data_IF_634997097624
#
_entry.id   IF_634997097624
#
_cell.length_a   1.000
_cell.length_b   1.000
_cell.length_c   1.000
_cell.angle_alpha   90.00
_cell.angle_beta   90.00
_cell.angle_gamma   90.00
#
_symmetry.space_group_name_H-M   'P 1'
#
loop_
_entity.id
_entity.type
_entity.pdbx_description
1 polymer ?
#
# COMPACT_ATOMS: atom_id res chain seq x y z
N UNK A 1 2.46 12.88 60.68
CA UNK A 1 2.05 12.96 59.33
C UNK A 1 3.34 13.45 58.55
N UNK A 2 3.97 12.44 57.87
CA UNK A 2 5.06 12.14 57.23
C UNK A 2 5.60 12.86 55.54
N UNK A 3 6.29 13.68 55.51
CA UNK A 3 6.42 14.73 54.77
C UNK A 3 6.46 14.56 53.77
N UNK A 4 5.42 14.15 52.17
CA UNK A 4 5.61 13.68 50.84
C UNK A 4 7.21 13.56 50.53
N UNK A 5 7.67 14.75 50.68
CA UNK A 5 9.53 14.94 49.98
C UNK A 5 10.70 13.77 50.58
N UNK A 6 9.94 13.24 51.98
CA UNK A 6 11.45 12.28 52.81
C UNK A 6 10.94 11.00 51.89
N UNK A 7 10.02 10.72 51.40
CA UNK A 7 9.66 9.35 50.24
C UNK A 7 10.53 9.43 49.63
N UNK A 8 10.63 10.40 48.32
CA UNK A 8 11.18 10.31 47.50
C UNK A 8 12.69 10.08 46.83
N UNK A 9 13.47 10.20 48.67
CA UNK A 9 14.78 9.77 49.18
C UNK A 9 15.18 8.71 49.10
N UNK A 10 14.67 7.63 49.15
CA UNK A 10 14.10 6.52 50.50
C UNK A 10 13.78 4.98 48.97
N UNK A 11 12.92 6.08 47.60
CA UNK A 11 12.81 4.70 46.99
C UNK A 11 14.36 4.16 46.07
N UNK A 12 14.53 3.15 46.23
CA UNK A 12 15.32 2.66 45.91
C UNK A 12 15.41 2.78 44.11
N UNK A 13 13.96 2.54 43.68
CA UNK A 13 14.09 2.61 42.17
C UNK A 13 13.82 3.91 41.66
N UNK A 14 14.90 4.36 40.76
CA UNK A 14 14.79 5.46 40.03
C UNK A 14 13.61 5.13 39.06
N UNK A 15 12.30 5.42 38.83
CA UNK A 15 11.23 5.68 38.03
C UNK A 15 11.28 6.84 36.82
N UNK A 16 12.19 7.61 37.10
CA UNK A 16 12.55 8.40 35.88
C UNK A 16 13.87 8.41 35.28
N UNK A 17 14.27 7.54 34.20
CA UNK A 17 15.34 7.71 33.53
C UNK A 17 15.20 8.86 32.24
N UNK A 18 16.10 10.05 33.25
CA UNK A 18 16.20 11.03 32.03
C UNK A 18 16.83 10.74 30.75
N UNK A 19 16.65 11.17 29.57
CA UNK A 19 17.09 10.19 28.22
C UNK A 19 18.54 11.33 28.14
N UNK A 20 19.40 10.73 28.46
CA UNK A 20 20.85 10.99 28.29
C UNK A 20 21.43 9.75 26.68
N UNK A 21 21.48 11.14 26.02
CA UNK A 21 22.39 10.68 24.69
C UNK A 21 21.65 10.83 23.48
N UNK A 22 21.50 11.60 22.62
CA UNK A 22 21.29 11.22 21.33
C UNK A 22 22.33 10.52 20.80
N UNK A 23 21.60 9.21 21.21
CA UNK A 23 21.71 7.54 20.58
C UNK A 23 20.36 7.16 20.29
N UNK A 24 20.46 6.95 18.71
CA UNK A 24 19.84 6.23 18.07
C UNK A 24 19.36 4.97 18.78
N UNK A 25 18.24 4.68 19.68
CA UNK A 25 17.97 3.56 20.71
C UNK A 25 17.05 2.60 19.40
N UNK A 26 17.83 1.66 18.98
CA UNK A 26 17.53 0.81 18.52
C UNK A 26 16.75 0.08 19.80
N UNK A 27 15.58 0.19 20.42
CA UNK A 27 14.66 -0.57 20.85
C UNK A 27 14.08 -2.11 20.11
N UNK A 28 14.82 -3.05 20.50
CA UNK A 28 13.65 -4.67 20.02
C UNK A 28 12.80 -4.46 19.46
N UNK A 29 11.68 -3.69 20.33
CA UNK A 29 10.43 -3.30 20.17
C UNK A 29 10.11 -2.11 19.36
N UNK A 30 10.84 -1.74 18.94
CA UNK A 30 10.44 -0.77 17.86
C UNK A 30 10.15 -1.75 16.38
N UNK A 31 9.24 -1.49 15.84
CA UNK A 31 8.45 -2.08 14.45
C UNK A 31 9.16 -1.61 13.58
N UNK A 32 10.06 -2.55 12.91
CA UNK A 32 10.60 -2.01 11.49
C UNK A 32 9.75 -0.91 10.95
N UNK A 33 10.10 0.04 10.00
CA UNK A 33 9.76 0.92 9.23
C UNK A 33 8.74 0.19 8.32
N UNK A 34 8.01 0.44 8.40
CA UNK A 34 6.61 0.05 7.59
C UNK A 34 7.20 0.18 5.62
N UNK A 35 8.21 0.64 5.59
CA UNK A 35 8.78 0.95 4.07
C UNK A 35 10.35 1.29 4.22
N UNK A 36 10.34 0.49 4.97
CA UNK A 36 12.22 -0.42 5.05
C UNK A 36 11.95 -1.44 4.11
N UNK A 37 13.02 -1.25 2.84
CA UNK A 37 13.19 -2.22 2.23
C UNK A 37 13.64 -3.30 3.52
N UNK A 38 13.75 -4.56 3.01
CA UNK A 38 14.70 -6.00 3.44
C UNK A 38 16.13 -5.94 3.40
N UNK A 39 16.71 -6.61 3.49
CA UNK A 39 18.15 -6.35 3.06
C UNK A 39 18.55 -7.10 1.23
N UNK A 40 17.31 -6.76 0.72
CA UNK A 40 17.94 -7.54 -0.53
C UNK A 40 18.38 -6.15 -0.91
N UNK A 41 19.56 -6.27 -2.07
CA UNK A 41 19.97 -5.19 -2.62
C UNK A 41 19.29 -4.33 -4.08
N UNK A 42 18.22 -3.15 -3.62
CA UNK A 42 17.60 -2.77 -4.44
C UNK A 42 18.14 -2.67 -5.84
N UNK A 43 17.68 -3.15 -6.81
CA UNK A 43 18.45 -2.95 -7.95
C UNK A 43 18.10 -1.17 -8.15
N UNK A 44 18.68 -0.54 -8.87
CA UNK A 44 18.87 0.51 -9.46
C UNK A 44 17.94 0.66 -10.85
N UNK A 45 16.83 1.99 -10.72
CA UNK A 45 15.93 1.86 -11.61
C UNK A 45 16.52 1.97 -13.05
N UNK A 46 17.80 2.24 -13.55
CA UNK A 46 18.25 2.16 -14.77
C UNK A 46 18.71 0.61 -14.88
N UNK A 47 19.11 -0.33 -13.92
CA UNK A 47 19.21 -1.54 -14.38
C UNK A 47 17.91 -2.14 -14.57
N UNK A 48 16.79 -1.54 -14.66
CA UNK A 48 15.43 -2.97 -14.40
C UNK A 48 15.35 -3.11 -16.04
N UNK A 49 14.82 -3.67 -16.13
CA UNK A 49 14.77 -4.65 -17.70
C UNK A 49 13.12 -2.96 -18.15
N UNK A 50 12.79 -2.99 -19.17
CA UNK A 50 12.24 -2.33 -19.78
C UNK A 50 10.82 -2.26 -19.05
N UNK A 51 10.34 -3.64 -19.29
CA UNK A 51 8.71 -3.62 -19.20
C UNK A 51 8.80 -3.51 -17.54
N UNK A 52 9.43 -3.93 -16.67
CA UNK A 52 9.36 -3.31 -15.51
C UNK A 52 9.53 -2.22 -15.62
N UNK A 53 10.59 -1.29 -15.93
CA UNK A 53 10.70 0.60 -15.38
C UNK A 53 8.98 0.84 -16.21
N UNK A 54 8.63 0.38 -17.25
CA UNK A 54 7.20 0.95 -17.29
C UNK A 54 6.08 0.79 -16.20
N UNK A 55 5.85 -0.71 -15.27
CA UNK A 55 5.30 -0.57 -14.15
C UNK A 55 5.82 -0.02 -13.09
N UNK A 56 7.18 0.07 -12.70
CA UNK A 56 6.90 1.19 -11.65
C UNK A 56 6.86 3.02 -11.78
N UNK A 57 6.82 2.94 -13.11
CA UNK A 57 6.54 4.57 -13.68
C UNK A 57 5.06 4.69 -13.61
N UNK A 58 4.20 3.89 -14.06
CA UNK A 58 2.69 3.33 -13.61
C UNK A 58 2.70 3.77 -11.90
N UNK A 59 3.20 3.15 -11.07
CA UNK A 59 3.69 2.81 -9.70
C UNK A 59 3.46 4.95 -9.22
N UNK A 60 4.99 5.35 -9.83
CA UNK A 60 5.12 6.73 -9.49
C UNK A 60 3.90 7.92 -9.59
N UNK A 61 2.65 7.21 -11.04
CA UNK A 61 1.79 8.10 -11.24
C UNK A 61 0.93 7.72 -9.91
N UNK A 62 0.53 6.40 -9.42
CA UNK A 62 -0.59 5.91 -8.38
C UNK A 62 0.19 6.25 -7.64
N UNK A 63 1.03 6.42 -7.03
CA UNK A 63 1.34 7.30 -5.48
C UNK A 63 0.56 8.92 -5.50
N UNK A 64 1.28 9.54 -6.50
CA UNK A 64 0.76 11.43 -6.60
C UNK A 64 -0.70 11.18 -6.61
N UNK A 65 -1.52 10.20 -7.40
CA UNK A 65 -2.99 9.98 -7.11
C UNK A 65 -3.62 9.50 -5.85
N UNK A 66 -2.50 8.85 -4.81
CA UNK A 66 -2.97 8.41 -3.66
C UNK A 66 -2.97 9.34 -3.01
N UNK A 67 -1.90 10.32 -2.98
CA UNK A 67 -1.63 11.56 -2.23
C UNK A 67 -2.59 12.64 -2.15
N UNK A 68 -3.29 12.83 -3.77
CA UNK A 68 -4.35 13.86 -3.44
C UNK A 68 -5.40 12.68 -3.20
N UNK A 69 -5.97 11.98 -3.44
CA UNK A 69 -6.93 11.32 -2.83
C UNK A 69 -7.11 11.21 -1.13
N UNK A 70 -5.87 11.01 -0.69
CA UNK A 70 -5.69 11.23 1.18
C UNK A 70 -5.95 12.66 1.16
N UNK A 71 -5.53 13.75 0.53
CA UNK A 71 -5.95 14.93 1.22
C UNK A 71 -7.24 15.31 0.97
N UNK A 72 -8.01 14.84 -0.31
CA UNK A 72 -9.61 14.45 -0.29
C UNK A 72 -9.87 14.32 0.80
N UNK A 73 -9.62 12.91 1.54
CA UNK A 73 -10.17 12.15 2.53
C UNK A 73 -9.90 13.19 4.18
N UNK A 74 -8.94 13.55 3.98
CA UNK A 74 -8.56 14.22 5.28
C UNK A 74 -9.47 15.84 5.35
N UNK A 75 -9.93 16.26 4.12
CA UNK A 75 -10.56 17.36 4.25
C UNK A 75 -12.46 16.96 3.99
N UNK A 76 -12.47 15.95 3.85
CA UNK A 76 -13.83 14.89 4.55
C UNK A 76 -13.73 15.02 5.81
N UNK A 77 -12.92 14.48 6.18
CA UNK A 77 -13.06 14.70 7.61
C UNK A 77 -13.15 15.78 8.41
N UNK A 78 -12.18 16.69 8.10
CA UNK A 78 -13.08 18.02 8.75
C UNK A 78 -13.45 18.72 9.02
N UNK A 79 -14.14 18.75 7.39
CA UNK A 79 -15.51 19.51 7.02
C UNK A 79 -17.08 18.40 6.92
N UNK A 80 -16.67 17.33 7.17
CA UNK A 80 -18.27 16.24 6.75
C UNK A 80 -18.27 16.58 5.38
N UNK A 81 -19.65 16.13 5.20
CA UNK A 81 -20.04 16.38 3.79
C UNK A 81 -20.65 17.44 3.24
N UNK A 82 -19.76 18.24 2.72
CA UNK A 82 -19.94 19.59 2.22
C UNK A 82 -20.27 19.23 0.76
N UNK A 83 -20.83 20.30 0.30
CA UNK A 83 -21.02 20.57 -1.79
C UNK A 83 -19.93 21.20 -1.74
N UNK A 84 -19.06 21.05 -2.41
CA UNK A 84 -17.19 21.31 -2.50
C UNK A 84 -17.03 21.19 -3.96
N UNK A 85 -17.21 21.58 -5.15
CA UNK A 85 -16.57 20.85 -6.39
C UNK A 85 -15.75 20.56 -6.43
N UNK A 86 -14.45 21.29 -5.48
CA UNK A 86 -13.12 20.08 -5.64
C UNK A 86 -12.74 18.51 -4.86
N UNK A 87 -14.20 18.75 -4.04
CA UNK A 87 -14.35 17.65 -3.14
C UNK A 87 -14.37 16.24 -4.41
N UNK A 88 -15.61 16.95 -4.71
CA UNK A 88 -16.44 16.40 -5.97
C UNK A 88 -15.63 15.82 -6.59
N UNK A 89 -14.54 16.74 -7.49
CA UNK A 89 -13.74 16.47 -8.61
C UNK A 89 -12.84 15.46 -8.02
N UNK A 90 -12.19 15.95 -7.18
CA UNK A 90 -11.18 14.84 -6.77
C UNK A 90 -11.29 13.17 -6.40
N UNK A 91 -12.71 13.43 -5.62
CA UNK A 91 -13.23 11.50 -5.91
C UNK A 91 -13.51 11.17 -7.07
N UNK A 92 -14.14 11.63 -7.92
CA UNK A 92 -14.25 11.84 -9.40
C UNK A 92 -12.68 11.15 -10.50
N UNK A 93 -12.34 11.92 -9.82
CA UNK A 93 -10.63 11.92 -10.79
C UNK A 93 -10.27 10.46 -10.24
N UNK A 94 -9.96 10.13 -8.89
CA UNK A 94 -8.92 8.83 -8.70
C UNK A 94 -9.85 7.69 -8.59
N UNK A 95 -11.70 7.99 -8.24
CA UNK A 95 -12.32 6.18 -8.96
C UNK A 95 -11.74 5.84 -10.43
N UNK A 96 -12.43 7.13 -11.16
CA UNK A 96 -11.53 6.94 -12.31
C UNK A 96 -10.46 6.55 -13.07
N UNK A 97 -9.45 7.01 -12.06
CA UNK A 97 -7.96 6.35 -12.07
C UNK A 97 -7.82 5.29 -11.79
N UNK A 98 -8.75 4.77 -10.97
CA UNK A 98 -8.49 3.77 -10.56
C UNK A 98 -9.20 2.50 -11.50
N UNK A 99 -10.62 2.75 -11.96
CA UNK A 99 -11.20 1.92 -13.06
C UNK A 99 -9.86 2.04 -14.12
N UNK A 100 -9.63 2.95 -14.60
CA UNK A 100 -8.82 3.22 -15.98
C UNK A 100 -7.58 2.74 -16.15
N UNK A 101 -6.48 3.10 -14.73
CA UNK A 101 -5.22 2.74 -15.16
C UNK A 101 -4.91 1.40 -13.81
N UNK A 102 -5.71 1.52 -12.67
CA UNK A 102 -4.93 0.59 -12.13
C UNK A 102 -5.65 -0.73 -12.21
N UNK A 103 -6.67 -1.02 -12.72
CA UNK A 103 -6.98 -2.23 -13.26
C UNK A 103 -6.41 -2.66 -14.67
N UNK A 104 -6.09 -2.07 -15.56
CA UNK A 104 -4.67 -1.84 -16.65
C UNK A 104 -3.23 -2.22 -16.19
N UNK A 105 -3.07 -1.95 -15.18
CA UNK A 105 -2.29 -2.15 -14.50
C UNK A 105 -1.86 -3.55 -14.03
N UNK A 106 -2.60 -3.88 -12.84
CA UNK A 106 -3.05 -5.26 -12.34
C UNK A 106 -3.11 -6.43 -13.36
N UNK A 107 -3.85 -5.83 -14.76
CA UNK A 107 -3.77 -6.86 -15.56
C UNK A 107 -2.76 -7.01 -16.57
N UNK A 108 -1.81 -6.27 -16.80
CA UNK A 108 -0.42 -6.48 -16.99
C UNK A 108 0.11 -7.06 -16.89
N UNK A 109 0.34 -7.13 -15.01
CA UNK A 109 1.12 -8.28 -14.52
C UNK A 109 0.41 -9.54 -14.26
N UNK A 110 -0.75 -9.42 -14.16
CA UNK A 110 -1.37 -11.05 -13.73
C UNK A 110 -1.10 -11.65 -14.93
N UNK A 111 -1.54 -11.36 -16.39
CA UNK A 111 -1.60 -11.29 -17.64
C UNK A 111 -0.19 -12.16 -18.25
N UNK A 112 1.03 -10.93 -17.86
CA UNK A 112 2.25 -11.13 -18.35
C UNK A 112 3.44 -11.55 -17.60
N UNK A 113 3.47 -10.72 -16.00
CA UNK A 113 4.56 -11.15 -15.52
C UNK A 113 4.49 -12.23 -14.45
N UNK A 114 3.11 -11.99 -13.52
CA UNK A 114 2.79 -13.24 -12.67
C UNK A 114 2.82 -14.56 -13.34
N UNK A 115 2.30 -14.96 -14.26
CA UNK A 115 2.41 -16.48 -14.71
C UNK A 115 4.18 -16.87 -14.62
N UNK A 116 4.68 -15.64 -15.18
CA UNK A 116 6.22 -16.44 -15.45
C UNK A 116 6.75 -16.43 -14.22
N UNK A 117 6.86 -15.53 -13.29
CA UNK A 117 7.46 -15.36 -11.66
C UNK A 117 6.56 -16.36 -10.96
N UNK A 118 5.51 -16.56 -10.80
CA UNK A 118 4.90 -17.66 -10.34
C UNK A 118 5.69 -19.41 -10.85
N UNK A 119 5.88 -19.57 -11.96
CA UNK A 119 6.55 -21.21 -12.08
C UNK A 119 7.86 -20.63 -12.05
N UNK A 120 8.61 -19.84 -11.88
CA UNK A 120 10.05 -19.95 -11.69
C UNK A 120 10.31 -19.63 -9.81
N UNK A 121 9.50 -19.37 -9.09
CA UNK A 121 9.06 -19.11 -7.39
C UNK A 121 8.96 -20.43 -7.26
N UNK A 122 8.42 -21.38 -8.16
CA UNK A 122 7.71 -22.79 -7.54
C UNK A 122 9.15 -23.91 -8.01
N UNK A 123 9.42 -23.48 -8.99
CA UNK A 123 11.00 -24.30 -9.58
C UNK A 123 12.03 -24.08 -8.63
N UNK A 124 12.46 -22.54 -7.82
CA UNK A 124 13.32 -22.53 -6.73
C UNK A 124 13.17 -22.92 -5.42
N UNK A 125 11.48 -23.71 -5.07
CA UNK A 125 10.97 -23.62 -3.55
C UNK A 125 11.10 -22.83 -3.06
N UNK A 126 10.84 -21.64 -3.92
CA UNK A 126 10.41 -19.92 -2.92
C UNK A 126 9.06 -19.91 -2.60
N UNK A 127 8.08 -21.30 -1.79
CA UNK A 127 6.89 -21.23 -1.37
C UNK A 127 6.67 -21.67 -0.70
N UNK A 128 5.41 -21.58 0.19
CA UNK A 128 4.73 -22.02 1.43
C UNK A 128 4.78 -23.20 1.27
N UNK A 129 5.23 -24.33 2.66
CA UNK A 129 5.22 -25.34 2.90
C UNK A 129 3.45 -26.19 3.09
N UNK A 130 2.60 -24.99 2.56
CA UNK A 130 0.94 -25.93 2.49
C UNK A 130 0.91 -26.88 1.43
N UNK A 131 -0.61 -27.42 1.81
CA UNK A 131 -0.60 -28.24 0.87
C UNK A 131 -0.97 -27.72 -0.82
N UNK A 132 -1.27 -26.77 -0.57
CA UNK A 132 -1.31 -25.84 -1.69
C UNK A 132 -0.10 -24.81 -1.84
N UNK A 133 0.81 -24.64 -2.25
CA UNK A 133 2.12 -23.74 -2.31
C UNK A 133 1.28 -22.42 -2.96
N UNK A 134 1.69 -21.72 -2.05
CA UNK A 134 1.74 -19.97 -2.06
C UNK A 134 2.66 -19.72 -2.16
N UNK A 135 3.14 -18.84 -3.35
CA UNK A 135 4.37 -18.05 -3.45
C UNK A 135 3.61 -16.44 -3.46
N UNK A 136 5.40 -15.56 -3.32
CA UNK A 136 4.79 -13.94 -3.63
C UNK A 136 3.59 -13.49 -4.59
N UNK A 137 3.57 -14.33 -5.58
CA UNK A 137 2.66 -14.22 -6.56
C UNK A 137 1.38 -13.81 -6.50
N UNK A 138 0.76 -15.15 -5.40
CA UNK A 138 -0.96 -15.31 -5.10
C UNK A 138 -0.69 -14.53 -4.07
N UNK A 139 -0.46 -13.75 -3.36
CA UNK A 139 -0.39 -13.01 -2.21
C UNK A 139 -0.59 -11.19 -2.79
N UNK A 140 0.37 -10.89 -3.96
CA UNK A 140 0.28 -9.97 -4.71
C UNK A 140 -1.41 -10.15 -5.49
N UNK A 141 -1.63 -11.34 -5.94
CA UNK A 141 -3.05 -11.16 -6.32
C UNK A 141 -4.34 -11.52 -5.65
N UNK A 142 -4.15 -11.42 -4.42
CA UNK A 142 -4.89 -11.36 -3.38
C UNK A 142 -4.91 -9.64 -2.63
N UNK A 143 -4.14 -9.26 -2.80
CA UNK A 143 -3.55 -7.92 -2.70
C UNK A 143 -4.96 -7.04 -4.02
N UNK A 144 -4.41 -7.68 -5.02
CA UNK A 144 -5.47 -6.44 -6.15
C UNK A 144 -6.47 -6.81 -5.93
N UNK A 145 -6.89 -8.11 -5.91
CA UNK A 145 -8.53 -8.19 -5.38
C UNK A 145 -9.37 -7.34 -3.91
N UNK A 146 -8.15 -7.35 -2.87
CA UNK A 146 -8.66 -6.77 -1.73
C UNK A 146 -8.54 -5.21 -2.12
N UNK A 147 -7.85 -4.51 -2.94
CA UNK A 147 -7.80 -3.46 -3.71
C UNK A 147 -8.78 -2.75 -4.36
N UNK A 148 -9.84 -3.81 -5.12
CA UNK A 148 -11.15 -3.56 -5.69
C UNK A 148 -11.99 -3.36 -5.21
N UNK A 149 -12.33 -4.36 -3.78
CA UNK A 149 -12.97 -4.33 -2.71
C UNK A 149 -13.10 -3.49 -1.69
N UNK A 150 -11.44 -2.42 -1.44
CA UNK A 150 -11.83 -1.21 -0.53
C UNK A 150 -12.32 -0.12 -1.39
N UNK A 151 -12.01 -0.07 -2.79
CA UNK A 151 -12.43 0.86 -3.34
C UNK A 151 -13.92 1.24 -3.40
N UNK A 152 -14.46 -0.19 -3.83
CA UNK A 152 -16.15 -0.47 -4.35
C UNK A 152 -17.00 0.14 -2.83
N UNK A 153 -16.17 -0.73 -1.84
CA UNK A 153 -16.90 -0.28 -0.12
C UNK A 153 -16.71 0.91 -0.35
N UNK A 154 -15.98 1.68 -0.50
CA UNK A 154 -14.96 3.22 -0.56
C UNK A 154 -16.18 3.91 -0.71
N UNK A 155 -16.30 3.92 -2.19
CA UNK A 155 -17.07 4.72 -3.48
C UNK A 155 -18.63 4.37 -2.90
N UNK A 156 -19.49 3.30 -2.43
CA UNK A 156 -20.61 3.10 -2.24
C UNK A 156 -21.04 3.72 -0.61
N UNK A 157 -19.98 3.91 0.17
CA UNK A 157 -20.11 4.31 1.45
C UNK A 157 -20.16 5.85 1.21
N UNK A 158 -19.27 6.35 0.54
CA UNK A 158 -18.88 8.14 0.26
C UNK A 158 -20.60 8.09 -0.24
N UNK A 159 -20.96 7.80 -1.25
CA UNK A 159 -22.17 7.91 -2.01
C UNK A 159 -23.59 7.60 -1.11
N UNK A 160 -23.47 6.61 0.15
CA UNK A 160 -24.64 6.89 0.54
C UNK A 160 -24.64 7.66 1.56
N UNK A 161 -23.60 7.99 2.27
CA UNK A 161 -23.61 8.53 3.52
C UNK A 161 -24.05 10.44 3.19
N UNK A 162 -23.82 10.41 1.37
CA UNK A 162 -24.88 11.80 0.95
C UNK A 162 -26.10 11.52 0.92
N UNK A 163 -26.48 10.31 0.91
CA UNK A 163 -28.11 10.54 0.73
C UNK A 163 -28.80 9.77 1.82
N UNK A 164 -28.10 9.37 2.69
CA UNK A 164 -29.06 8.64 3.91
C UNK A 164 -29.78 10.13 4.33
N UNK A 165 -31.15 9.64 4.94
CA UNK A 165 -32.17 10.88 5.65
C UNK A 165 -31.67 11.49 6.86
N UNK A 166 -30.71 9.91 7.80
CA UNK A 166 -30.57 10.07 9.52
C UNK A 166 -28.98 10.66 9.61
N UNK A 167 -29.54 11.42 10.18
CA UNK A 167 -27.82 12.89 10.46
C UNK A 167 -26.77 11.58 10.92
N UNK A 168 -27.73 10.95 12.02
CA UNK A 168 -26.45 10.03 13.11
C UNK A 168 -25.76 8.69 11.90
N UNK A 169 -26.54 8.17 11.33
CA UNK A 169 -27.06 7.48 10.08
C UNK A 169 -25.65 7.85 8.79
N UNK A 170 -25.84 9.60 8.67
CA UNK A 170 -24.99 9.85 7.96
C UNK A 170 -23.49 9.80 8.16
N UNK A 171 -23.26 10.47 9.73
CA UNK A 171 -22.10 10.45 10.31
C UNK A 171 -21.23 9.06 10.63
N UNK A 172 -22.10 7.94 10.73
CA UNK A 172 -21.47 6.64 10.93
C UNK A 172 -20.66 6.26 9.62
N UNK A 173 -21.77 6.08 8.66
CA UNK A 173 -21.36 5.86 7.18
C UNK A 173 -20.63 6.83 6.18
N UNK A 174 -20.08 7.99 6.92
CA UNK A 174 -19.01 8.32 6.63
C UNK A 174 -17.89 8.19 7.10
N UNK A 175 -18.18 8.46 8.45
CA UNK A 175 -16.89 7.19 9.05
C UNK A 175 -15.87 6.44 8.58
N UNK A 176 -16.76 5.47 8.34
CA UNK A 176 -16.81 3.63 8.11
C UNK A 176 -16.47 4.46 6.34
N UNK A 177 -16.66 5.26 5.65
CA UNK A 177 -16.26 5.49 4.21
C UNK A 177 -14.47 6.23 4.11
N UNK A 178 -14.66 6.93 5.02
CA UNK A 178 -13.02 7.56 5.31
C UNK A 178 -12.29 6.27 6.26
N UNK A 179 -12.60 5.79 6.90
CA UNK A 179 -11.66 4.60 7.31
C UNK A 179 -11.18 3.55 6.30
N UNK A 180 -12.26 3.45 5.46
CA UNK A 180 -11.79 1.83 4.30
C UNK A 180 -11.13 2.98 3.44
N UNK A 181 -11.35 4.40 2.96
CA UNK A 181 -10.58 5.09 2.26
C UNK A 181 -8.93 5.25 2.25
N UNK A 182 -9.01 5.84 3.70
CA UNK A 182 -7.32 5.56 4.40
C UNK A 182 -6.81 3.62 3.95
N UNK A 183 -7.69 2.96 4.36
CA UNK A 183 -7.31 1.42 4.31
C UNK A 183 -7.14 1.97 3.21
N UNK A 184 -7.38 1.48 1.89
CA UNK A 184 -6.99 1.43 0.23
C UNK A 184 -5.58 2.22 0.08
N UNK A 185 -5.77 3.20 0.27
CA UNK A 185 -4.45 4.26 0.35
C UNK A 185 -3.76 3.64 0.79
N UNK A 186 -3.29 3.15 2.06
CA UNK A 186 -1.90 2.57 2.97
C UNK A 186 -1.61 1.29 2.25
N UNK A 187 -3.13 0.59 1.83
CA UNK A 187 -2.53 -1.11 1.38
C UNK A 187 -1.80 -0.77 -0.32
N UNK A 188 -2.60 0.27 -0.88
CA UNK A 188 -1.94 0.27 -2.34
C UNK A 188 -0.67 1.00 -2.61
N UNK A 189 0.13 1.35 -0.88
CA UNK A 189 1.42 2.13 -0.63
C UNK A 189 2.36 1.10 -0.35
N UNK A 190 1.35 0.19 0.56
CA UNK A 190 2.34 -1.08 0.68
C UNK A 190 2.67 -1.77 -0.43
N UNK A 191 1.65 -2.40 -1.24
CA UNK A 191 1.44 -3.30 -2.33
C UNK A 191 2.58 -2.71 -3.17
N UNK A 192 2.32 -1.61 -3.82
CA UNK A 192 3.59 -1.14 -4.92
C UNK A 192 5.02 -0.91 -4.20
N UNK A 193 5.16 -0.64 -2.84
CA UNK A 193 6.53 -1.10 -2.06
C UNK A 193 7.07 -2.27 -2.14
N UNK A 194 5.96 -3.34 -2.29
CA UNK A 194 6.02 -4.84 -2.06
C UNK A 194 6.51 -5.36 -3.48
N UNK A 195 6.33 -4.40 -4.39
CA UNK A 195 6.24 -4.77 -5.72
C UNK A 195 7.72 -4.70 -6.50
N UNK A 196 7.82 -2.98 -6.32
CA UNK A 196 9.11 -2.18 -6.68
C UNK A 196 10.82 -2.72 -5.59
N UNK A 197 10.39 -3.25 -4.67
CA UNK A 197 11.66 -3.84 -3.40
C UNK A 197 11.65 -4.76 -3.78
N UNK A 198 10.63 -5.84 -3.65
CA UNK A 198 10.86 -7.47 -3.68
C UNK A 198 10.71 -8.10 -4.50
N UNK A 199 9.50 -7.91 -5.42
CA UNK A 199 9.12 -8.64 -6.67
C UNK A 199 9.62 -8.75 -7.68
N UNK A 200 9.97 -6.83 -8.15
CA UNK A 200 10.54 -6.58 -9.47
C UNK A 200 12.07 -6.91 -9.32
N UNK A 201 12.47 -6.83 -8.09
CA UNK A 201 14.05 -7.50 -7.84
C UNK A 201 14.13 -8.73 -7.94
N UNK A 202 12.93 -9.57 -6.76
CA UNK A 202 12.96 -10.91 -7.63
C UNK A 202 13.35 -11.52 -9.17
N UNK A 203 12.28 -10.74 -9.83
CA UNK A 203 11.81 -10.88 -11.21
C UNK A 203 13.34 -11.03 -11.98
N UNK A 204 14.11 -9.87 -11.94
CA UNK A 204 15.15 -9.14 -12.94
C UNK A 204 16.32 -10.70 -12.29
N UNK A 205 16.31 -11.27 -11.06
CA UNK A 205 17.38 -12.83 -10.74
C UNK A 205 16.70 -13.97 -11.39
N UNK A 206 15.51 -14.18 -11.66
CA UNK A 206 14.30 -15.30 -11.77
C UNK A 206 14.18 -15.18 -13.74
N UNK A 207 13.71 -14.33 -13.93
CA UNK A 207 13.68 -13.87 -15.62
C UNK A 207 14.65 -13.93 -16.49
N UNK A 208 14.54 -14.35 -17.48
CA UNK A 208 15.86 -14.26 -18.77
C UNK A 208 15.14 -12.52 -19.26
N UNK A 209 16.69 -12.67 -20.10
CA UNK A 209 16.26 -11.41 -21.22
C UNK A 209 15.31 -12.10 -21.98
N UNK A 210 15.69 -13.12 -22.34
CA UNK A 210 14.52 -13.66 -23.74
C UNK A 210 12.81 -13.41 -23.19
N UNK A 211 12.82 -13.84 -21.99
CA UNK A 211 10.97 -13.56 -21.29
C UNK A 211 10.73 -12.25 -21.18
N UNK A 212 11.84 -11.54 -20.67
CA UNK A 212 11.41 -10.01 -21.01
C UNK A 212 11.40 -9.41 -21.92
N UNK A 213 12.14 -9.74 -23.00
CA UNK A 213 11.85 -9.38 -24.35
C UNK A 213 10.15 -9.39 -24.98
N UNK A 214 9.91 -10.81 -24.55
CA UNK A 214 8.91 -11.06 -25.07
C UNK A 214 7.17 -10.81 -24.33
N UNK A 215 7.72 -10.57 -23.00
CA UNK A 215 6.60 -9.85 -22.63
C UNK A 215 6.22 -7.99 -22.71
N UNK A 216 7.49 -7.52 -23.26
CA UNK A 216 7.68 -6.31 -23.91
C UNK A 216 6.50 -6.25 -25.05
N UNK A 217 6.57 -7.12 -25.72
CA UNK A 217 5.80 -7.28 -26.82
C UNK A 217 4.89 -7.97 -26.65
N UNK A 218 3.98 -8.41 -25.92
CA UNK A 218 2.93 -8.87 -25.01
C UNK A 218 2.54 -6.92 -24.48
N UNK A 219 2.96 -6.41 -23.97
CA UNK A 219 2.70 -5.53 -23.52
C UNK A 219 1.95 -4.36 -24.63
N UNK A 220 2.42 -4.42 -25.91
CA UNK A 220 2.03 -3.49 -26.85
C UNK A 220 0.63 -3.81 -27.45
N UNK A 221 0.00 -5.11 -26.59
CA UNK A 221 -1.43 -5.45 -27.04
C UNK A 221 -2.50 -4.62 -25.87
N UNK A 222 -1.68 -3.80 -24.72
CA UNK A 222 -2.61 -3.47 -23.74
C UNK A 222 -2.88 -1.98 -24.08
N UNK A 223 -1.69 -1.62 -25.16
CA UNK A 223 -2.06 -0.10 -25.61
C UNK A 223 -2.81 0.33 -26.35
#
# INVERSE_FOLDING_TARGET
MENLQDLQNQDPLKRMVEKQTEQDEFSPMNPPEAYEPPDMDAIPYEKMPPFLQVLMDEHKNCIKQLDEFDSILNQLKEKGLVADPKIDEGLRNFFSFVDEKVVQHNLKEEKILFPTLQARFLEKGEHGQGLNPQTAVDMLEDDHIKLMQLAAVTFNFLGLSARLPDTASRAITLDAALEQGKALVEMLRLHIFREDSVVFSSAVELVSEKEFTEMEKQLSRFE
#
